data_IF_035657562620
#
_entry.id   IF_035657562620
#
_cell.length_a   1.000
_cell.length_b   1.000
_cell.length_c   1.000
_cell.angle_alpha   90.00
_cell.angle_beta   90.00
_cell.angle_gamma   90.00
#
_symmetry.space_group_name_H-M   'P 1'
#
loop_
_entity.id
_entity.type
_entity.pdbx_description
1 polymer ?
#
# COMPACT_ATOMS: atom_id res chain seq x y z
N UNK A 1 -11.96 -9.48 -22.70
CA UNK A 1 -10.71 -9.26 -21.48
C UNK A 1 -10.83 -10.60 -21.61
N UNK A 2 -9.34 -10.40 -21.63
CA UNK A 2 -8.76 -12.19 -22.54
C UNK A 2 -8.63 -13.14 -21.07
N UNK A 3 -9.20 -14.27 -21.52
CA UNK A 3 -9.26 -15.51 -20.49
C UNK A 3 -7.89 -15.70 -20.12
N UNK A 4 -7.09 -15.52 -18.87
CA UNK A 4 -6.31 -15.76 -18.44
C UNK A 4 -6.28 -16.48 -17.27
N UNK A 5 -7.80 -17.00 -16.88
CA UNK A 5 -8.20 -17.62 -15.68
C UNK A 5 -8.53 -19.32 -16.13
N UNK A 6 -7.89 -19.73 -17.71
CA UNK A 6 -8.33 -21.16 -17.61
C UNK A 6 -7.35 -21.87 -17.87
N UNK A 7 -5.96 -22.16 -17.63
CA UNK A 7 -4.66 -22.78 -18.14
C UNK A 7 -3.77 -22.88 -16.61
N UNK A 8 -3.60 -21.98 -16.56
CA UNK A 8 -2.67 -21.84 -15.24
C UNK A 8 -3.48 -21.43 -13.76
N UNK A 9 -3.95 -21.74 -12.88
CA UNK A 9 -4.12 -21.14 -11.34
C UNK A 9 -3.43 -19.97 -11.16
N UNK A 10 -4.08 -19.12 -10.54
CA UNK A 10 -3.58 -17.76 -10.05
C UNK A 10 -3.13 -18.20 -8.56
N UNK A 11 -2.74 -17.80 -7.69
CA UNK A 11 -1.83 -18.55 -6.56
C UNK A 11 -1.64 -16.71 -5.99
N UNK A 12 -1.43 -15.86 -6.24
CA UNK A 12 -0.84 -14.38 -5.63
C UNK A 12 -0.88 -13.49 -6.38
N UNK A 13 -1.83 -11.80 -6.04
CA UNK A 13 -1.10 -10.88 -6.87
C UNK A 13 -0.35 -9.98 -5.93
N UNK A 14 0.79 -9.33 -6.80
CA UNK A 14 1.38 -8.23 -6.15
C UNK A 14 1.27 -6.78 -6.97
N UNK A 15 1.06 -5.86 -6.34
CA UNK A 15 0.84 -4.69 -6.87
C UNK A 15 2.04 -3.48 -6.62
N UNK A 16 2.43 -3.09 -7.17
CA UNK A 16 3.80 -1.95 -6.82
C UNK A 16 2.95 -0.83 -7.83
N UNK A 17 2.68 0.43 -7.17
CA UNK A 17 2.07 0.08 -5.69
C UNK A 17 0.77 0.98 -5.85
N UNK A 18 0.55 1.11 -4.77
CA UNK A 18 -1.40 1.49 -5.21
C UNK A 18 -1.61 2.93 -5.44
N UNK A 19 -0.45 3.79 -5.31
CA UNK A 19 -0.78 5.22 -5.51
C UNK A 19 -0.85 5.69 -6.66
N UNK A 20 -0.06 4.63 -8.28
CA UNK A 20 -0.47 4.71 -9.28
C UNK A 20 -1.88 4.38 -10.05
N UNK A 21 -2.49 3.64 -9.02
CA UNK A 21 -3.94 3.30 -9.45
C UNK A 21 -4.79 4.17 -9.26
N UNK A 22 -5.32 4.66 -10.82
CA UNK A 22 -6.29 5.90 -10.48
C UNK A 22 -7.51 5.12 -10.54
N UNK A 23 -8.73 5.82 -9.55
CA UNK A 23 -9.93 5.38 -9.26
C UNK A 23 -11.23 5.74 -10.33
N UNK A 24 -12.40 5.46 -10.96
CA UNK A 24 -12.84 5.70 -11.96
C UNK A 24 -13.68 6.90 -11.09
N UNK A 25 -13.37 7.75 -11.51
CA UNK A 25 -14.07 9.21 -11.78
C UNK A 25 -13.31 10.53 -11.32
N UNK A 26 -14.04 11.60 -10.73
CA UNK A 26 -13.13 12.68 -10.57
C UNK A 26 -13.73 12.54 -8.81
N UNK A 27 -12.71 11.90 -8.14
CA UNK A 27 -12.91 11.99 -6.44
C UNK A 27 -12.21 13.27 -6.08
N UNK A 28 -13.36 14.00 -5.41
CA UNK A 28 -12.76 15.22 -4.58
C UNK A 28 -11.98 14.62 -3.99
N UNK A 29 -10.91 14.14 -3.43
CA UNK A 29 -9.92 14.14 -2.66
C UNK A 29 -9.33 12.80 -2.85
N UNK A 30 -7.72 12.49 -2.86
CA UNK A 30 -7.30 11.52 -2.70
C UNK A 30 -7.36 10.43 -1.66
N UNK A 31 -7.55 10.90 -0.60
CA UNK A 31 -8.24 9.83 0.41
C UNK A 31 -9.52 8.82 -0.04
N UNK A 32 -10.25 9.83 -0.42
CA UNK A 32 -11.29 9.11 -0.64
C UNK A 32 -10.87 8.29 -1.85
N UNK A 33 -9.99 8.15 -3.09
CA UNK A 33 -9.67 7.44 -4.01
C UNK A 33 -8.43 6.15 -3.35
N UNK A 34 -7.68 6.30 -2.46
CA UNK A 34 -7.27 5.84 -1.58
C UNK A 34 -8.09 4.89 -0.81
N UNK A 35 -8.92 5.09 -0.62
CA UNK A 35 -9.89 4.28 0.25
C UNK A 35 -10.97 3.52 -0.67
N UNK A 36 -11.23 3.62 -1.95
CA UNK A 36 -11.95 2.73 -2.74
C UNK A 36 -11.29 1.65 -3.18
N UNK A 37 -9.82 2.47 -3.97
CA UNK A 37 -8.73 1.38 -4.30
C UNK A 37 -9.07 0.45 -3.42
N UNK A 38 -8.43 0.76 -1.62
CA UNK A 38 -8.40 -0.27 -0.82
C UNK A 38 -9.90 -1.50 -0.96
N UNK A 39 -10.41 -0.87 -0.52
CA UNK A 39 -11.94 -1.66 -0.62
C UNK A 39 -11.67 -2.12 -1.93
N UNK A 40 -11.39 -2.58 -3.14
CA UNK A 40 -11.38 -2.43 -4.64
C UNK A 40 -10.49 -3.70 -4.12
N UNK A 41 -8.84 -3.64 -3.63
CA UNK A 41 -8.22 -4.85 -3.58
C UNK A 41 -8.63 -5.77 -2.54
N UNK A 42 -9.45 -5.82 -1.71
CA UNK A 42 -9.70 -6.25 -0.23
C UNK A 42 -10.91 -6.92 -1.28
N UNK A 43 -12.02 -6.61 -1.93
CA UNK A 43 -12.95 -6.92 -3.04
C UNK A 43 -12.46 -8.74 -4.02
N UNK A 44 -11.21 -8.00 -4.64
CA UNK A 44 -10.57 -8.75 -5.65
C UNK A 44 -10.12 -9.86 -4.85
N UNK A 45 -9.35 -9.50 -3.48
CA UNK A 45 -8.54 -10.71 -2.86
C UNK A 45 -9.49 -12.08 -2.83
N UNK A 46 -10.80 -11.43 -1.84
CA UNK A 46 -11.90 -12.33 -1.71
C UNK A 46 -12.49 -13.15 -3.04
N UNK A 47 -12.56 -12.15 -4.23
CA UNK A 47 -13.43 -12.75 -5.07
C UNK A 47 -12.46 -14.38 -6.32
N UNK A 48 -11.47 -13.59 -5.63
CA UNK A 48 -10.55 -14.67 -6.51
C UNK A 48 -9.16 -15.54 -5.54
N UNK A 49 -10.11 -15.16 -4.22
CA UNK A 49 -9.76 -16.40 -3.18
C UNK A 49 -7.82 -16.87 -3.39
N UNK A 50 -6.98 -15.20 -3.43
CA UNK A 50 -5.67 -15.18 -3.02
C UNK A 50 -5.27 -14.07 -2.56
N UNK A 51 -4.36 -14.58 -1.87
CA UNK A 51 -3.84 -13.04 -1.02
C UNK A 51 -3.57 -12.42 -2.17
N UNK A 52 -3.31 -11.11 -2.10
CA UNK A 52 -3.05 -9.51 -2.55
C UNK A 52 -1.65 -9.11 -1.93
N UNK A 53 -0.68 -8.63 -1.75
CA UNK A 53 0.42 -7.93 -1.80
C UNK A 53 -0.07 -6.47 -2.30
N UNK A 54 -0.12 -5.44 -1.98
CA UNK A 54 -0.10 -4.05 -2.20
C UNK A 54 0.60 -3.08 -1.29
N UNK A 55 2.07 -2.41 -2.37
CA UNK A 55 2.75 -2.02 -1.72
C UNK A 55 1.92 -0.05 -1.71
N UNK A 56 2.60 0.24 -0.75
CA UNK A 56 1.78 1.77 -0.50
C UNK A 56 3.42 2.63 -0.09
N UNK A 57 3.57 3.88 -0.62
CA UNK A 57 4.21 4.91 0.07
C UNK A 57 4.21 5.30 1.46
N UNK A 58 4.85 5.87 1.66
CA UNK A 58 4.73 6.39 3.41
C UNK A 58 5.05 7.61 2.99
N UNK A 59 4.20 8.78 3.67
CA UNK A 59 4.20 10.27 4.04
C UNK A 59 5.60 10.38 4.30
N UNK A 60 6.13 11.48 3.74
CA UNK A 60 7.96 11.42 4.52
C UNK A 60 7.56 12.72 5.95
N UNK A 61 6.20 12.54 6.17
CA UNK A 61 6.44 12.99 7.78
C UNK A 61 7.60 11.87 8.70
N UNK A 62 7.49 10.39 7.97
CA UNK A 62 8.88 9.80 8.81
C UNK A 62 10.06 10.12 8.86
N UNK A 63 10.46 11.07 8.26
CA UNK A 63 11.89 11.55 7.95
C UNK A 63 12.24 12.54 9.07
N UNK A 64 11.04 13.46 9.22
CA UNK A 64 11.49 14.81 10.65
C UNK A 64 10.98 13.94 11.76
N UNK A 65 10.75 12.63 12.16
CA UNK A 65 11.10 12.71 13.78
C UNK A 65 11.88 11.84 13.96
N UNK A 66 12.77 12.25 15.09
CA UNK A 66 14.07 11.71 15.39
C UNK A 66 14.00 10.06 15.52
N UNK A 67 12.96 9.17 15.80
CA UNK A 67 12.76 7.72 15.51
C UNK A 67 12.45 7.73 14.36
N UNK A 68 12.74 7.23 12.89
CA UNK A 68 12.64 6.86 11.74
C UNK A 68 11.71 5.57 12.12
N UNK A 69 10.87 4.80 12.71
CA UNK A 69 10.30 3.81 12.18
C UNK A 69 8.44 4.09 11.92
N UNK A 70 8.30 3.88 10.96
CA UNK A 70 7.15 3.67 10.14
C UNK A 70 6.40 3.48 11.07
N UNK A 71 4.79 4.09 10.96
CA UNK A 71 3.78 3.79 11.84
C UNK A 71 2.70 4.02 11.40
N UNK A 72 1.27 3.39 11.61
CA UNK A 72 0.54 3.65 11.11
C UNK A 72 0.17 4.84 10.78
N UNK A 73 -0.29 5.65 11.03
CA UNK A 73 -0.16 7.42 10.72
C UNK A 73 0.91 7.52 9.67
N UNK A 74 1.78 7.14 9.37
CA UNK A 74 2.55 7.92 8.27
C UNK A 74 1.57 7.48 6.78
N UNK A 75 0.72 5.93 7.11
CA UNK A 75 -0.06 6.29 6.04
C UNK A 75 -1.25 7.11 5.79
N UNK A 76 -0.87 8.71 5.97
CA UNK A 76 -2.06 9.55 6.69
C UNK A 76 -2.82 9.36 5.53
N UNK A 77 -2.69 9.18 4.47
CA UNK A 77 -3.90 9.51 3.49
C UNK A 77 -5.05 8.72 3.48
N UNK A 78 -4.79 7.33 3.91
CA UNK A 78 -5.12 5.99 3.95
C UNK A 78 -5.38 4.93 5.29
N UNK A 79 -5.85 5.75 6.25
CA UNK A 79 -6.80 4.86 7.56
C UNK A 79 -8.18 3.70 6.82
N UNK A 80 -7.91 3.95 5.37
CA UNK A 80 -8.57 3.20 5.27
C UNK A 80 -8.29 1.66 5.05
N UNK A 81 -6.51 2.21 4.34
CA UNK A 81 -5.76 0.87 4.40
C UNK A 81 -5.58 0.41 5.72
N UNK A 82 -5.43 0.83 7.00
CA UNK A 82 -5.00 -0.04 8.07
C UNK A 82 -7.04 -0.62 8.79
N UNK A 83 -7.92 -0.09 7.91
CA UNK A 83 -9.41 -0.96 8.27
C UNK A 83 -9.62 -2.09 6.92
N UNK A 84 -8.84 -2.04 6.03
CA UNK A 84 -9.46 -3.56 5.08
C UNK A 84 -8.27 -3.85 4.57
N UNK A 85 -6.85 -3.61 5.48
CA UNK A 85 -5.97 -4.66 5.33
C UNK A 85 -6.32 -5.73 5.89
N UNK A 86 -5.69 -7.00 5.99
CA UNK A 86 -5.64 -8.52 6.91
C UNK A 86 -4.16 -8.03 7.73
N UNK A 87 -3.33 -7.52 6.93
CA UNK A 87 -2.08 -7.04 7.57
C UNK A 87 -1.50 -6.19 6.83
N UNK A 88 -0.58 -5.52 7.99
CA UNK A 88 0.20 -4.09 7.52
C UNK A 88 1.53 -4.49 7.77
N UNK A 89 2.43 -4.05 7.01
CA UNK A 89 3.95 -4.47 6.89
C UNK A 89 4.86 -3.38 6.92
N UNK A 90 5.35 -3.02 7.60
CA UNK A 90 6.38 -1.92 7.56
C UNK A 90 8.16 -2.38 6.95
N UNK A 91 8.94 -1.33 6.22
CA UNK A 91 10.10 -1.69 5.57
C UNK A 91 11.25 -0.77 6.39
N UNK A 92 11.72 -1.28 7.50
CA UNK A 92 12.60 -0.32 8.43
C UNK A 92 14.10 -1.04 7.88
N UNK A 93 15.07 0.51 8.02
CA UNK A 93 16.33 -0.28 7.44
C UNK A 93 17.17 0.89 8.28
N UNK A 94 18.19 0.19 9.54
CA UNK A 94 18.87 1.08 10.44
C UNK A 94 19.90 1.38 9.79
N UNK A 95 20.62 0.79 9.32
CA UNK A 95 22.17 1.29 8.09
C UNK A 95 21.39 2.99 7.59
N UNK A 96 20.58 2.48 7.00
CA UNK A 96 20.29 3.93 6.05
C UNK A 96 19.94 4.87 6.60
N UNK A 97 19.72 5.16 7.90
CA UNK A 97 19.67 6.05 8.56
C UNK A 97 20.80 6.34 9.68
N UNK A 98 21.75 5.48 10.12
CA UNK A 98 22.98 5.81 10.52
C UNK A 98 23.98 6.25 9.77
N UNK A 99 24.38 5.90 8.44
CA UNK A 99 24.70 6.30 7.18
C UNK A 99 24.56 7.91 6.74
N UNK A 100 23.34 8.30 6.82
CA UNK A 100 22.69 9.64 6.68
C UNK A 100 23.33 10.19 7.52
N UNK A 101 23.40 9.73 9.18
CA UNK A 101 24.09 11.00 10.21
C UNK A 101 25.65 11.24 9.88
N UNK A 102 26.29 10.49 9.31
CA UNK A 102 27.84 10.24 9.84
C UNK A 102 28.01 10.81 7.99
N UNK A 103 27.17 11.57 7.39
CA UNK A 103 27.58 12.29 5.98
C UNK A 103 27.10 13.61 6.09
N UNK A 104 26.40 13.88 7.31
CA UNK A 104 26.14 15.50 7.95
C UNK A 104 27.12 16.08 8.89
#
# INVERSE_FOLDING_TARGET
MPKIKSEVGLDMVVIDYIQLITGRGNSDSRQQEVSEISRGLKQLAREMEVPVIALSQLSRNVEKREVKIPQLSDLRESGSIEQDADIVMFLYREEYYTQRRRKR
#
